data_IF_134290837268
#
_entry.id   IF_134290837268
#
_cell.length_a   1.000
_cell.length_b   1.000
_cell.length_c   1.000
_cell.angle_alpha   90.00
_cell.angle_beta   90.00
_cell.angle_gamma   90.00
#
_symmetry.space_group_name_H-M   'P 1'
#
loop_
_entity.id
_entity.type
_entity.pdbx_description
1 polymer ?
#
# COMPACT_ATOMS: atom_id res chain seq x y z
N UNK A 1 -0.62 17.09 0.99
CA UNK A 1 -0.30 15.40 0.86
C UNK A 1 -0.65 14.80 1.81
N UNK A 2 -1.56 13.73 1.51
CA UNK A 2 -2.53 13.20 1.83
C UNK A 2 -1.42 11.62 2.40
N UNK A 3 -1.25 12.04 3.39
CA UNK A 3 -0.15 10.63 4.06
C UNK A 3 -1.29 9.63 4.27
N UNK A 4 -0.46 8.40 3.96
CA UNK A 4 -1.32 6.77 4.15
C UNK A 4 -0.86 5.74 4.19
N UNK A 5 -1.15 4.37 5.25
CA UNK A 5 -0.57 3.66 5.49
C UNK A 5 -1.51 2.71 5.15
N UNK A 6 -0.72 1.40 4.32
CA UNK A 6 -1.19 0.71 3.29
C UNK A 6 -0.78 -0.60 3.86
N UNK A 7 -2.09 -1.55 4.60
CA UNK A 7 -1.73 -3.23 4.34
C UNK A 7 -2.06 -3.60 3.81
N UNK A 8 -1.30 -5.03 3.78
CA UNK A 8 -1.13 -5.97 2.54
C UNK A 8 -1.76 -7.28 3.49
N UNK A 9 -2.91 -7.79 2.70
CA UNK A 9 -3.42 -9.09 3.42
C UNK A 9 -3.36 -10.44 2.17
N UNK A 10 -2.29 -11.29 2.23
CA UNK A 10 -2.70 -12.41 1.64
C UNK A 10 -3.82 -13.33 1.73
N UNK A 11 -4.46 -13.85 0.81
CA UNK A 11 -5.86 -15.10 1.32
C UNK A 11 -5.33 -16.08 2.04
N UNK A 12 -5.78 -16.20 3.69
CA UNK A 12 -5.23 -16.46 4.72
C UNK A 12 -3.80 -16.11 5.10
N UNK A 13 -3.38 -15.78 4.61
CA UNK A 13 -2.06 -14.67 5.66
C UNK A 13 -2.26 -14.17 6.48
N UNK A 14 -1.33 -13.41 7.01
CA UNK A 14 -1.11 -12.53 7.92
C UNK A 14 -1.61 -11.13 7.29
N UNK A 15 -2.03 -10.13 8.10
CA UNK A 15 -2.15 -8.60 7.38
C UNK A 15 -0.42 -7.96 7.72
N UNK A 16 0.29 -7.72 6.79
CA UNK A 16 1.40 -6.75 6.81
C UNK A 16 1.67 -5.44 6.64
N UNK A 17 2.34 -4.37 7.39
CA UNK A 17 2.11 -3.10 7.00
C UNK A 17 3.10 -2.82 5.79
N UNK A 18 2.59 -2.45 4.63
CA UNK A 18 3.47 -1.82 4.13
C UNK A 18 4.34 -0.64 3.84
N UNK A 19 5.44 -0.94 3.70
CA UNK A 19 6.63 0.08 4.04
C UNK A 19 7.85 0.40 3.03
N UNK A 20 8.22 1.61 2.44
CA UNK A 20 9.55 1.68 1.67
C UNK A 20 10.49 0.83 2.08
N UNK A 21 11.27 -0.09 0.67
CA UNK A 21 11.85 -0.94 0.78
C UNK A 21 13.47 0.05 0.98
N UNK A 22 13.31 1.43 0.73
CA UNK A 22 14.41 2.16 0.61
C UNK A 22 14.69 2.78 1.84
N UNK A 23 13.77 3.16 2.85
CA UNK A 23 13.93 4.24 3.84
C UNK A 23 13.06 3.80 4.98
N UNK A 24 12.18 2.66 5.15
CA UNK A 24 11.61 1.56 5.82
C UNK A 24 10.33 2.48 6.06
N UNK A 25 9.90 3.86 5.72
CA UNK A 25 9.27 4.40 5.69
C UNK A 25 7.83 3.92 5.72
N UNK A 26 6.30 3.58 6.55
CA UNK A 26 5.31 3.22 6.44
C UNK A 26 4.14 4.32 5.96
N UNK A 27 4.89 5.60 5.21
CA UNK A 27 4.17 6.35 5.31
C UNK A 27 4.03 6.53 3.46
N UNK A 28 3.22 5.58 2.61
CA UNK A 28 3.20 5.84 1.49
C UNK A 28 2.00 6.57 0.85
N UNK A 29 2.16 7.49 -0.66
CA UNK A 29 0.91 8.06 -1.25
C UNK A 29 0.48 7.04 -2.38
N UNK A 30 -0.90 7.44 -2.02
CA UNK A 30 -1.02 6.50 -3.94
C UNK A 30 -0.96 7.52 -4.91
N UNK A 31 -0.17 6.80 -5.71
CA UNK A 31 0.27 6.85 -6.94
C UNK A 31 -1.17 7.31 -7.89
N UNK A 32 -0.94 8.14 -9.03
CA UNK A 32 -2.16 8.65 -9.57
C UNK A 32 -1.82 7.47 -10.95
N UNK A 33 -3.05 6.54 -10.49
CA UNK A 33 -2.84 5.03 -11.57
C UNK A 33 -2.26 3.82 -10.69
N UNK A 34 -2.08 4.33 -9.70
CA UNK A 34 -1.75 2.89 -8.59
C UNK A 34 -3.00 2.03 -8.21
N UNK A 35 -3.57 1.05 -9.13
CA UNK A 35 -4.54 -0.23 -9.14
C UNK A 35 -3.73 -0.95 -8.59
N UNK A 36 -4.52 -1.63 -7.51
CA UNK A 36 -4.12 -3.05 -7.49
C UNK A 36 -4.54 -3.68 -8.93
N UNK A 37 -3.78 -3.92 -9.86
CA UNK A 37 -4.26 -4.32 -11.15
C UNK A 37 -4.00 -6.14 -10.88
N UNK A 38 -5.63 -6.76 -10.42
CA UNK A 38 -5.41 -8.22 -10.88
C UNK A 38 -5.75 -8.64 -12.11
N UNK A 39 -4.39 -9.05 -13.38
CA UNK A 39 -4.95 -9.22 -14.36
C UNK A 39 -5.45 -10.65 -14.32
N UNK A 40 -6.99 -10.98 -14.84
CA UNK A 40 -7.00 -12.27 -14.62
C UNK A 40 -6.71 -13.05 -15.61
N UNK A 41 -5.57 -13.11 -16.32
CA UNK A 41 -5.23 -14.27 -16.78
C UNK A 41 -3.25 -13.99 -17.07
N UNK A 42 -3.06 -15.26 -16.77
CA UNK A 42 -1.74 -15.81 -16.67
C UNK A 42 -0.78 -15.79 -15.54
N UNK A 43 -1.35 -16.14 -14.05
CA UNK A 43 -0.63 -16.41 -12.94
C UNK A 43 -1.10 -15.29 -11.93
N UNK A 44 -1.80 -15.31 -10.98
CA UNK A 44 -2.39 -14.37 -10.35
C UNK A 44 -1.46 -13.78 -9.42
N UNK A 45 -0.17 -12.81 -9.84
CA UNK A 45 0.78 -12.27 -9.41
C UNK A 45 0.14 -10.59 -9.03
N UNK A 46 -0.66 -9.94 -8.09
CA UNK A 46 -1.35 -8.86 -7.29
C UNK A 46 0.47 -8.05 -7.01
N UNK A 47 0.15 -6.96 -7.78
CA UNK A 47 1.02 -6.10 -7.87
C UNK A 47 0.76 -4.81 -7.38
N UNK A 48 1.27 -3.89 -6.00
CA UNK A 48 1.16 -2.88 -5.64
C UNK A 48 2.39 -2.13 -5.62
N UNK A 49 2.25 -0.52 -5.97
CA UNK A 49 3.06 0.49 -6.87
C UNK A 49 2.40 1.62 -5.58
N UNK A 50 3.70 1.92 -4.54
CA UNK A 50 3.12 3.78 -4.37
C UNK A 50 4.23 4.51 -4.44
N UNK A 51 4.33 5.51 -4.04
CA UNK A 51 5.13 6.28 -3.74
C UNK A 51 5.61 6.42 -2.33
N UNK A 52 6.67 6.56 -1.78
CA UNK A 52 6.81 7.06 -0.42
C UNK A 52 7.23 8.27 -0.06
N UNK A 53 6.50 8.80 0.43
CA UNK A 53 6.24 10.22 1.41
C UNK A 53 7.68 10.49 1.39
N UNK A 54 8.34 9.76 2.58
CA UNK A 54 9.57 9.94 3.36
C UNK A 54 10.73 10.32 1.99
N UNK A 55 11.12 9.42 1.36
CA UNK A 55 11.96 9.51 0.21
C UNK A 55 11.71 10.23 -0.89
N UNK A 56 9.98 10.09 -1.66
CA UNK A 56 9.93 10.20 -2.79
C UNK A 56 10.11 9.36 -3.78
N UNK A 57 10.44 8.07 -3.24
CA UNK A 57 10.77 6.82 -4.15
C UNK A 57 9.68 6.31 -4.65
N UNK A 58 9.31 5.41 -5.64
CA UNK A 58 8.17 4.75 -5.70
C UNK A 58 8.90 3.29 -5.18
N UNK A 59 7.92 2.71 -4.16
CA UNK A 59 8.30 1.04 -3.60
C UNK A 59 6.76 0.37 -4.71
N UNK A 60 7.85 -1.10 -4.89
CA UNK A 60 6.72 -1.77 -5.69
C UNK A 60 6.85 -3.04 -4.64
N UNK A 61 5.35 -3.84 -4.60
CA UNK A 61 5.54 -5.37 -3.80
C UNK A 61 4.86 -6.21 -5.14
N UNK A 62 5.15 -7.54 -5.05
CA UNK A 62 4.37 -8.61 -5.88
C UNK A 62 4.00 -9.45 -4.49
N UNK A 63 3.19 -9.68 -5.08
CA UNK A 63 2.39 -11.25 -3.79
C UNK A 63 1.99 -12.29 -4.68
N UNK A 64 2.52 -13.95 -4.69
CA UNK A 64 2.04 -14.81 -5.40
C UNK A 64 0.25 -15.65 -5.27
N UNK A 65 -0.39 -14.56 -5.29
CA UNK A 65 -2.32 -14.90 -5.31
C UNK A 65 -2.79 -13.46 -4.87
N UNK A 66 -4.06 -13.45 -4.51
CA UNK A 66 -4.64 -12.39 -4.25
C UNK A 66 -4.41 -11.93 -3.31
N UNK A 67 -4.57 -10.76 -3.05
CA UNK A 67 -4.09 -9.68 -2.03
C UNK A 67 -5.18 -8.71 -2.34
N UNK A 68 -5.70 -8.66 -0.52
CA UNK A 68 -6.55 -7.04 0.08
C UNK A 68 -5.44 -6.17 0.50
N UNK A 69 -5.62 -5.17 -0.30
CA UNK A 69 -5.21 -3.77 0.44
C UNK A 69 -6.20 -3.16 1.34
N UNK A 70 -5.60 -2.85 2.32
CA UNK A 70 -6.53 -1.91 2.94
C UNK A 70 -5.68 -0.16 3.08
N UNK A 71 -6.34 0.83 3.10
CA UNK A 71 -5.69 1.99 2.96
C UNK A 71 -6.44 2.69 4.06
N UNK A 72 -5.30 3.14 5.21
CA UNK A 72 -5.81 3.76 5.76
C UNK A 72 -4.92 5.29 6.19
N UNK A 73 -5.97 6.27 5.71
CA UNK A 73 -5.13 7.71 5.57
C UNK A 73 -5.33 8.41 7.06
N UNK A 74 -4.17 8.70 7.51
CA UNK A 74 -4.31 9.32 8.17
C UNK A 74 -4.75 10.94 7.98
N UNK A 75 -6.16 11.26 8.50
CA UNK A 75 -6.16 12.40 8.34
C UNK A 75 -5.83 13.39 9.48
N UNK A 76 -4.65 14.12 8.84
CA UNK A 76 -4.16 15.10 9.51
C UNK A 76 -5.17 15.90 9.81
N UNK A 77 -5.85 16.03 10.57
CA UNK A 77 -6.79 16.88 11.38
C UNK A 77 -7.80 16.65 11.60
N UNK A 78 -8.94 15.93 12.00
CA UNK A 78 -10.43 15.95 11.86
C UNK A 78 -10.50 14.96 13.87
N UNK A 79 -10.26 16.17 14.97
CA UNK A 79 -11.03 15.45 16.26
C UNK A 79 -11.23 13.94 16.92
N UNK A 80 -9.88 13.58 17.25
CA UNK A 80 -10.02 13.30 18.79
C UNK A 80 -10.58 13.84 19.83
N UNK A 81 -11.93 14.48 19.84
CA UNK A 81 -12.61 15.33 20.79
C UNK A 81 -12.97 14.69 21.91
N UNK A 82 -12.76 14.93 23.11
CA UNK A 82 -12.44 13.96 24.42
C UNK A 82 -14.16 14.12 24.38
#
# INVERSE_FOLDING_TARGET
MEEMEVYAREEGGAEELLACAGCGSSRLEPAPGSGATGAPSWGLMTRFSARCAGCGRETHRSWPGRVRFRFVREESGAARAT
#
